data_IF_177838304228
#
_entry.id   IF_177838304228
#
_cell.length_a   1.000
_cell.length_b   1.000
_cell.length_c   1.000
_cell.angle_alpha   90.00
_cell.angle_beta   90.00
_cell.angle_gamma   90.00
#
_symmetry.space_group_name_H-M   'P 1'
#
loop_
_entity.id
_entity.type
_entity.pdbx_description
1 polymer ?
#
# COMPACT_ATOMS: atom_id res chain seq x y z
N UNK A 1 28.55 -4.66 28.67
CA UNK A 1 27.52 -4.41 27.29
C UNK A 1 26.93 -5.12 26.82
N UNK A 2 25.49 -5.18 27.07
CA UNK A 2 24.43 -6.30 26.35
C UNK A 2 23.99 -5.39 25.06
N UNK A 3 24.51 -5.96 24.05
CA UNK A 3 23.90 -5.52 22.54
C UNK A 3 22.81 -6.32 22.69
N UNK A 4 21.60 -5.83 22.51
CA UNK A 4 20.25 -6.77 22.43
C UNK A 4 20.31 -6.42 20.90
N UNK A 5 20.04 -7.60 19.92
CA UNK A 5 19.94 -7.83 18.97
C UNK A 5 18.08 -7.14 18.95
N UNK A 6 17.88 -6.72 18.27
CA UNK A 6 16.23 -6.38 18.35
C UNK A 6 15.49 -7.55 17.81
N UNK A 7 14.73 -7.79 18.47
CA UNK A 7 13.67 -9.21 18.32
C UNK A 7 13.20 -9.10 16.51
N UNK A 8 13.56 -9.39 16.01
CA UNK A 8 13.04 -9.23 14.13
C UNK A 8 11.79 -9.73 14.47
N UNK A 9 10.59 -9.16 14.46
CA UNK A 9 9.32 -9.25 14.42
C UNK A 9 9.11 -10.17 13.15
N UNK A 10 7.91 -10.29 13.07
CA UNK A 10 7.33 -11.30 11.94
C UNK A 10 7.68 -10.44 10.33
N UNK A 11 7.87 -9.56 10.95
CA UNK A 11 7.56 -8.72 9.22
C UNK A 11 9.08 -8.06 9.55
N UNK A 12 10.03 -8.49 10.33
CA UNK A 12 11.50 -7.63 10.06
C UNK A 12 11.46 -6.17 10.29
N UNK A 13 12.16 -5.84 9.57
CA UNK A 13 12.53 -3.66 9.15
C UNK A 13 11.05 -3.44 9.09
N UNK A 14 10.00 -4.18 8.07
CA UNK A 14 8.70 -3.55 8.30
C UNK A 14 7.68 -3.52 9.24
N UNK A 15 6.71 -2.55 9.05
CA UNK A 15 5.67 -3.30 9.92
C UNK A 15 4.24 -3.51 9.90
N UNK A 16 3.93 -4.31 10.56
CA UNK A 16 2.67 -5.44 10.60
C UNK A 16 1.51 -4.45 10.75
N UNK A 17 0.56 -4.77 9.58
CA UNK A 17 -0.70 -4.26 9.48
C UNK A 17 -1.60 -4.71 10.64
N UNK A 18 -1.39 -4.20 11.68
CA UNK A 18 -2.51 -5.38 12.98
C UNK A 18 -4.02 -4.18 12.66
N UNK A 19 -4.47 -4.27 11.69
CA UNK A 19 -6.29 -4.64 11.36
C UNK A 19 -7.18 -5.29 12.14
N UNK A 20 -7.87 -5.21 12.74
CA UNK A 20 -8.42 -6.29 13.67
C UNK A 20 -9.61 -7.02 12.45
N UNK A 21 -9.74 -6.62 11.25
CA UNK A 21 -10.28 -7.81 10.38
C UNK A 21 -9.75 -8.32 9.36
N UNK A 22 -8.29 -8.38 9.40
CA UNK A 22 -7.53 -9.36 8.60
C UNK A 22 -7.02 -10.56 9.20
N UNK A 23 -7.27 -11.30 7.95
CA UNK A 23 -7.11 -12.90 7.80
C UNK A 23 -5.58 -12.90 7.41
N UNK A 24 -4.96 -12.34 6.97
CA UNK A 24 -3.43 -11.68 6.10
C UNK A 24 -3.12 -10.18 6.74
N UNK A 25 -2.12 -10.62 7.57
CA UNK A 25 -1.50 -9.70 7.96
C UNK A 25 -0.04 -9.33 7.27
N UNK A 26 -0.44 -7.86 6.09
CA UNK A 26 0.59 -7.52 5.55
C UNK A 26 1.82 -6.86 5.92
N UNK A 27 3.30 -7.07 5.65
CA UNK A 27 4.35 -6.38 6.17
C UNK A 27 4.37 -5.02 5.31
N UNK A 28 4.13 -4.02 5.88
CA UNK A 28 4.06 -2.26 5.10
C UNK A 28 5.33 -1.77 5.50
N UNK A 29 5.67 -0.77 4.58
CA UNK A 29 6.85 -0.02 4.41
C UNK A 29 6.42 1.35 4.26
N UNK A 30 6.91 2.71 5.31
CA UNK A 30 5.96 3.64 4.63
C UNK A 30 7.18 4.54 3.97
N UNK A 31 7.24 5.36 2.99
CA UNK A 31 8.56 6.09 2.40
C UNK A 31 7.25 7.60 2.50
N UNK A 32 8.30 8.69 2.97
CA UNK A 32 7.62 9.62 3.59
C UNK A 32 8.42 10.51 2.79
N UNK A 33 9.20 10.15 1.44
CA UNK A 33 9.89 10.93 0.19
C UNK A 33 8.97 10.97 -1.01
N UNK A 34 8.48 12.17 -1.52
CA UNK A 34 8.06 12.56 -2.77
C UNK A 34 8.44 12.24 -3.42
N UNK A 35 7.44 11.22 -4.38
CA UNK A 35 7.99 10.38 -5.52
C UNK A 35 7.20 10.35 -6.29
N UNK A 36 7.02 10.32 -8.34
CA UNK A 36 6.43 10.12 -8.79
C UNK A 36 5.98 8.58 -8.84
N UNK A 37 4.60 8.49 -9.51
CA UNK A 37 4.16 7.06 -8.95
C UNK A 37 4.81 5.58 -9.63
N UNK A 38 5.64 5.80 -10.71
CA UNK A 38 6.08 5.11 -11.48
C UNK A 38 8.02 4.82 -10.39
N UNK A 39 8.68 5.76 -10.12
CA UNK A 39 9.41 5.79 -9.09
C UNK A 39 8.88 5.33 -7.99
N UNK A 40 8.15 5.36 -7.10
CA UNK A 40 7.14 5.05 -6.01
C UNK A 40 6.97 3.57 -5.88
N UNK A 41 6.78 2.78 -6.78
CA UNK A 41 6.37 1.78 -7.68
C UNK A 41 8.09 0.95 -7.97
N UNK A 42 8.71 1.39 -7.92
CA UNK A 42 9.97 0.64 -8.64
C UNK A 42 11.02 1.23 -6.84
N UNK A 43 10.74 1.71 -6.17
CA UNK A 43 11.50 1.64 -4.77
C UNK A 43 11.22 0.56 -3.94
N UNK A 44 9.12 0.44 -4.50
CA UNK A 44 8.67 -0.87 -3.59
C UNK A 44 9.47 -1.97 -4.07
N UNK A 45 9.59 -2.16 -5.39
CA UNK A 45 9.76 -3.58 -5.67
C UNK A 45 11.69 -3.82 -5.37
N UNK A 46 12.39 -2.24 -5.15
CA UNK A 46 13.81 -2.63 -4.97
C UNK A 46 14.07 -3.32 -3.46
N UNK A 47 12.47 -3.14 -2.84
CA UNK A 47 12.58 -3.61 -1.49
C UNK A 47 11.83 -5.18 -1.47
N UNK A 48 11.68 -6.15 -2.42
CA UNK A 48 11.05 -6.98 -3.21
C UNK A 48 9.19 -6.60 -2.70
N UNK A 49 9.09 -5.52 -3.12
CA UNK A 49 7.39 -5.70 -2.51
C UNK A 49 6.94 -4.95 -4.02
N UNK A 50 5.29 -4.07 -3.36
CA UNK A 50 4.71 -3.55 -4.11
C UNK A 50 4.47 -1.99 -3.74
N UNK A 51 3.80 -1.09 -4.50
CA UNK A 51 2.39 -0.27 -3.87
C UNK A 51 1.84 -1.18 -3.42
N UNK A 52 1.42 -0.74 -2.41
CA UNK A 52 -0.30 -1.89 -1.57
C UNK A 52 -1.34 -1.58 -2.47
N UNK A 53 -2.20 -2.83 -2.27
CA UNK A 53 -3.29 -2.67 -3.20
C UNK A 53 -4.19 -3.10 -1.74
N UNK A 54 -5.38 -2.40 -2.52
CA UNK A 54 -6.53 -2.13 -0.92
C UNK A 54 -7.60 -2.96 -1.34
N UNK A 55 -7.95 -3.89 -0.65
CA UNK A 55 -9.00 -5.13 -0.52
C UNK A 55 -10.47 -5.08 0.30
N UNK A 56 -10.16 -4.10 1.16
CA UNK A 56 -11.44 -3.88 1.73
C UNK A 56 -11.02 -2.45 2.42
N UNK A 57 -12.42 -2.08 3.12
CA UNK A 57 -12.47 -0.29 3.86
C UNK A 57 -12.08 -0.31 4.89
N UNK A 58 -11.72 -1.70 5.85
CA UNK A 58 -10.73 -1.80 6.98
C UNK A 58 -9.02 -1.08 6.59
N UNK A 59 -9.07 -1.77 5.65
CA UNK A 59 -7.34 -2.03 5.03
C UNK A 59 -7.58 -0.18 4.69
N UNK A 60 -8.52 0.34 3.66
CA UNK A 60 -8.13 1.71 3.23
C UNK A 60 -7.94 2.67 4.41
N UNK A 61 -9.18 2.42 5.71
CA UNK A 61 -8.65 3.02 7.10
C UNK A 61 -7.96 3.03 7.32
N UNK A 62 -7.38 1.72 7.62
CA UNK A 62 -6.03 1.73 8.25
C UNK A 62 -4.77 2.62 7.54
N UNK A 63 -4.80 2.70 6.33
CA UNK A 63 -3.94 3.22 5.33
C UNK A 63 -3.97 4.82 5.25
N UNK A 64 -5.14 5.34 5.07
CA UNK A 64 -5.65 6.54 5.70
C UNK A 64 -5.25 7.18 6.68
N UNK A 65 -5.43 6.22 7.85
CA UNK A 65 -4.69 7.09 9.31
C UNK A 65 -3.31 7.40 9.23
N UNK A 66 -2.77 6.07 8.43
CA UNK A 66 -1.28 5.77 8.54
C UNK A 66 -0.54 7.48 7.55
N UNK A 67 -1.47 7.41 6.58
CA UNK A 67 -0.99 8.96 5.76
C UNK A 67 -0.75 9.85 6.74
N UNK A 68 -2.27 10.20 7.41
CA UNK A 68 -2.13 11.48 8.72
C UNK A 68 -0.91 11.44 9.43
N UNK A 69 -1.34 10.36 10.35
CA UNK A 69 0.06 10.56 11.18
C UNK A 69 1.68 10.54 10.75
N UNK A 70 1.56 10.22 9.52
CA UNK A 70 3.22 10.57 8.90
C UNK A 70 3.06 11.76 8.39
N UNK A 71 1.85 12.74 8.42
CA UNK A 71 1.79 13.92 7.92
C UNK A 71 1.99 13.87 6.14
N UNK A 72 1.43 13.20 5.70
CA UNK A 72 1.21 12.92 4.05
C UNK A 72 0.00 13.69 3.78
N UNK A 73 -0.33 14.85 3.71
CA UNK A 73 -1.86 15.56 3.34
C UNK A 73 -1.53 15.91 2.36
N UNK A 74 -0.65 15.42 1.68
CA UNK A 74 -1.21 15.80 -0.09
C UNK A 74 -1.09 14.12 -0.79
N UNK A 75 -1.53 13.38 0.07
CA UNK A 75 -1.93 12.28 -0.14
C UNK A 75 -0.71 10.90 -0.66
N UNK A 76 -0.98 9.48 -0.70
CA UNK A 76 0.03 8.88 -0.42
C UNK A 76 -0.38 7.93 -1.88
N UNK A 77 1.14 7.29 -2.52
CA UNK A 77 0.90 6.62 -3.55
C UNK A 77 0.36 5.04 -2.91
N UNK A 78 -0.53 4.46 -4.13
CA UNK A 78 -0.84 2.84 -4.09
C UNK A 78 -1.03 2.46 -5.17
N UNK A 79 -1.05 1.05 -5.08
CA UNK A 79 -0.72 0.32 -6.35
C UNK A 79 -2.03 0.38 -7.53
N UNK A 80 -2.82 1.35 -7.26
CA UNK A 80 -4.07 1.47 -8.36
C UNK A 80 -3.14 2.37 -9.88
N UNK A 81 -3.26 2.11 -10.91
CA UNK A 81 -2.79 2.34 -12.29
C UNK A 81 -3.83 2.44 -13.13
N UNK A 82 -3.29 2.88 -14.30
CA UNK A 82 -4.29 2.68 -15.20
C UNK A 82 -3.66 1.10 -16.25
N UNK A 83 -4.57 0.39 -16.75
CA UNK A 83 -4.43 -0.50 -17.47
C UNK A 83 -3.66 -0.19 -18.86
N UNK A 84 -2.45 -1.21 -18.72
CA UNK A 84 -1.84 -0.49 -20.21
C UNK A 84 -2.69 -1.10 -21.82
N UNK A 85 -3.26 -0.95 -21.48
CA UNK A 85 -3.74 -1.33 -22.72
C UNK A 85 -5.17 -0.80 -23.00
N UNK A 86 -5.56 -0.50 -21.79
CA UNK A 86 -6.69 0.77 -21.88
C UNK A 86 -7.07 1.41 -21.02
N UNK A 87 -6.13 2.88 -20.80
CA UNK A 87 -6.16 3.86 -19.86
C UNK A 87 -7.53 4.00 -19.67
N UNK A 88 -8.76 3.91 -19.90
CA UNK A 88 -10.11 4.13 -19.08
C UNK A 88 -10.40 2.97 -18.09
N UNK A 89 -9.63 2.11 -18.06
CA UNK A 89 -9.52 0.69 -17.01
C UNK A 89 -8.55 0.97 -15.87
N UNK A 90 -8.85 0.73 -14.75
CA UNK A 90 -8.38 1.33 -14.11
C UNK A 90 -7.51 -0.21 -13.00
N UNK A 91 -6.35 -0.94 -12.57
CA UNK A 91 -6.19 -1.43 -11.73
C UNK A 91 -5.23 -2.07 -10.86
N UNK A 92 -5.24 -3.39 -9.72
CA UNK A 92 -4.63 -3.10 -9.27
C UNK A 92 -2.99 -4.24 -9.79
N UNK A 93 -2.08 -3.15 -9.00
CA UNK A 93 -0.54 -4.07 -9.29
C UNK A 93 -0.06 -5.27 -8.99
N UNK A 94 -0.93 -5.71 -8.42
CA UNK A 94 -0.66 -7.66 -7.62
C UNK A 94 -1.96 -8.77 -8.67
N UNK A 95 -2.43 -7.91 -9.52
CA UNK A 95 -2.97 -8.81 -10.47
C UNK A 95 -3.63 -8.02 -11.74
N UNK A 96 -3.52 -7.00 -12.19
CA UNK A 96 -4.20 -6.54 -13.68
C UNK A 96 -5.85 -6.85 -13.44
N UNK A 97 -6.33 -6.75 -12.32
CA UNK A 97 -7.78 -7.11 -12.46
C UNK A 97 -8.39 -6.05 -12.17
N UNK A 98 -9.59 -5.08 -13.56
CA UNK A 98 -10.16 -3.96 -13.27
C UNK A 98 -10.59 -4.30 -12.17
N UNK A 99 -10.76 -2.44 -11.59
CA UNK A 99 -12.06 -2.12 -10.87
C UNK A 99 -13.57 -1.80 -11.61
N UNK A 100 -13.81 -3.42 -11.52
CA UNK A 100 -15.84 -3.83 -12.18
C UNK A 100 -16.78 -3.97 -11.53
N UNK A 101 -16.47 -3.61 -10.40
CA UNK A 101 -17.00 -4.36 -8.90
C UNK A 101 -16.85 -5.68 -8.34
N UNK A 102 -16.17 -6.37 -8.79
CA UNK A 102 -15.07 -7.41 -8.02
C UNK A 102 -14.05 -7.63 -7.36
N UNK A 103 -13.32 -6.04 -7.17
CA UNK A 103 -12.08 -5.09 -6.74
C UNK A 103 -12.44 -4.35 -5.50
N UNK A 104 -12.08 -4.72 -4.53
CA UNK A 104 -12.57 -3.03 -3.78
C UNK A 104 -12.00 -1.71 -4.53
N UNK A 105 -12.40 -0.61 -4.60
CA UNK A 105 -12.77 0.42 -4.91
C UNK A 105 -13.08 1.85 -4.07
N UNK A 106 -12.24 2.28 -3.58
CA UNK A 106 -12.96 3.93 -3.27
C UNK A 106 -12.73 4.80 -3.88
N UNK A 107 -13.27 5.15 -5.06
CA UNK A 107 -12.82 6.23 -6.14
C UNK A 107 -14.19 7.58 -5.48
N UNK A 108 -13.38 8.91 -5.57
CA UNK A 108 -14.28 10.08 -5.61
C UNK A 108 -14.48 10.42 -6.79
N UNK A 109 -15.81 10.05 -6.56
CA UNK A 109 -17.14 10.46 -8.26
C UNK A 109 -16.72 11.68 -8.31
N UNK A 110 -15.91 12.67 -9.44
CA UNK A 110 -15.95 13.96 -9.52
C UNK A 110 -17.61 14.39 -10.35
#
# INVERSE_FOLDING_TARGET
HVTGTPAIGQCGEYELMTSPADASKPCVKIFTSPLPWNLAQQQCAADFGSLITINSAEENKYFWRTGISNSMLNGMHIGAHQYSADPSVWVWSDGEIPFNGKSYDNFVSC
#
